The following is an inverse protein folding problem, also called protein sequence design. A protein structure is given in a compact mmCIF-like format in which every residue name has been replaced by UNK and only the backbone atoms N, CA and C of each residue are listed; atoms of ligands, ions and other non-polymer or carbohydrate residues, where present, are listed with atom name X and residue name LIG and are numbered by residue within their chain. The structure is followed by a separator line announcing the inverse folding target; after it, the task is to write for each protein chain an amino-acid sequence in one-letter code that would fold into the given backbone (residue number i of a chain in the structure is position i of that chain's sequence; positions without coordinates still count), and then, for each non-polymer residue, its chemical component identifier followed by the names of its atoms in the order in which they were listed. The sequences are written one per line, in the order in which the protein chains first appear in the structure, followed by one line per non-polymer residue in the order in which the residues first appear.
data_IF_468629912486
#
_entry.id   IF_468629912486
#
_cell.length_a   1.000
_cell.length_b   1.000
_cell.length_c   1.000
_cell.angle_alpha   90.00
_cell.angle_beta   90.00
_cell.angle_gamma   90.00
#
_symmetry.space_group_name_H-M   'P 1'
#
loop_
_entity.id
_entity.type
_entity.pdbx_description
1 polymer ?
#
# COMPACT_ATOMS: atom_id res chain seq x y z
N UNK A 1 14.11 16.92 -28.70
CA UNK A 1 14.02 16.90 -26.96
C UNK A 1 11.76 15.94 -27.48
N UNK A 2 11.49 14.81 -27.78
CA UNK A 2 10.23 14.60 -27.86
C UNK A 2 9.14 14.67 -26.38
N UNK A 3 8.42 16.08 -26.42
CA UNK A 3 7.27 16.14 -25.58
C UNK A 3 6.44 15.32 -24.88
N UNK A 4 7.15 14.28 -24.16
CA UNK A 4 5.92 13.16 -23.67
C UNK A 4 4.81 14.06 -22.91
N UNK A 5 3.78 13.74 -23.78
CA UNK A 5 2.63 14.13 -22.79
C UNK A 5 2.00 13.37 -22.48
N UNK A 6 1.05 13.51 -21.55
CA UNK A 6 0.47 12.29 -20.60
C UNK A 6 -0.48 11.31 -21.95
N UNK A 7 -0.53 10.60 -21.93
CA UNK A 7 -1.51 9.72 -22.98
C UNK A 7 -2.53 10.13 -22.61
N UNK A 8 -3.85 10.25 -23.44
CA UNK A 8 -4.92 10.81 -23.37
C UNK A 8 -5.86 9.71 -22.93
N UNK A 9 -5.72 8.13 -22.21
CA UNK A 9 -5.94 7.40 -21.85
C UNK A 9 -5.40 7.66 -20.19
N UNK A 10 -4.36 8.16 -19.86
CA UNK A 10 -3.99 8.31 -18.60
C UNK A 10 -5.00 9.80 -17.65
N UNK A 11 -6.05 9.33 -17.74
CA UNK A 11 -7.16 10.60 -17.32
C UNK A 11 -6.72 10.32 -15.35
N UNK A 12 -6.09 9.16 -14.59
CA UNK A 12 -5.40 9.42 -13.79
C UNK A 12 -4.41 9.17 -13.70
N UNK A 13 -3.66 10.44 -12.89
CA UNK A 13 -1.94 10.11 -12.37
C UNK A 13 -1.66 8.87 -11.76
N UNK A 14 -2.59 8.04 -11.25
CA UNK A 14 -2.43 6.48 -10.46
C UNK A 14 -2.32 5.33 -11.75
N UNK A 15 -3.35 5.39 -12.74
CA UNK A 15 -3.12 4.74 -13.88
C UNK A 15 -1.66 4.91 -14.76
N UNK A 16 -1.23 5.74 -14.97
CA UNK A 16 -0.40 6.67 -15.38
C UNK A 16 1.22 6.16 -14.65
N UNK A 17 0.97 5.68 -13.70
CA UNK A 17 2.22 5.74 -12.36
C UNK A 17 2.17 4.29 -12.36
N UNK A 18 0.32 2.97 -12.48
CA UNK A 18 0.98 1.99 -12.66
C UNK A 18 1.37 1.27 -14.17
N UNK A 19 0.98 1.63 -15.09
CA UNK A 19 1.83 1.51 -16.38
C UNK A 19 3.15 2.05 -16.82
N UNK A 20 3.17 2.83 -16.53
CA UNK A 20 4.67 3.34 -16.99
C UNK A 20 4.81 5.09 -15.89
N UNK A 21 5.69 3.67 -14.76
CA UNK A 21 5.94 4.70 -13.48
C UNK A 21 7.33 5.47 -13.98
N UNK A 22 8.08 4.65 -14.76
CA UNK A 22 9.72 5.57 -15.43
C UNK A 22 9.23 7.13 -15.19
N UNK A 23 7.96 7.14 -16.93
CA UNK A 23 8.01 8.49 -17.33
C UNK A 23 6.39 9.20 -16.60
N UNK A 24 5.87 8.63 -15.77
CA UNK A 24 4.76 9.25 -15.49
C UNK A 24 6.04 9.51 -13.90
N UNK A 25 6.77 9.16 -13.06
CA UNK A 25 7.65 10.32 -12.13
C UNK A 25 8.70 10.71 -12.61
N UNK A 26 9.33 10.61 -13.71
CA UNK A 26 9.85 11.96 -14.26
C UNK A 26 8.86 13.43 -14.82
N UNK A 27 7.66 13.36 -15.47
CA UNK A 27 6.61 13.98 -15.73
C UNK A 27 6.50 14.80 -13.98
N UNK A 28 5.63 14.14 -12.99
CA UNK A 28 5.31 14.47 -11.81
C UNK A 28 6.71 15.35 -11.07
N UNK A 29 8.11 15.29 -11.24
CA UNK A 29 8.89 15.96 -10.72
C UNK A 29 8.50 17.03 -11.03
N UNK A 30 8.46 17.17 -12.66
CA UNK A 30 8.75 18.58 -13.10
C UNK A 30 7.39 19.21 -12.87
N UNK A 31 5.98 18.79 -12.59
CA UNK A 31 4.82 19.64 -12.18
C UNK A 31 5.36 19.81 -10.13
N UNK A 32 5.51 21.28 -10.16
CA UNK A 32 5.55 21.74 -8.55
C UNK A 32 4.07 21.39 -8.26
N UNK A 33 3.57 21.20 -6.86
CA UNK A 33 3.07 21.19 -6.15
C UNK A 33 3.62 21.09 -4.81
N UNK A 34 3.14 22.14 -4.13
CA UNK A 34 3.72 22.67 -2.38
C UNK A 34 2.23 22.97 -1.87
N UNK A 35 2.65 21.98 -0.71
CA UNK A 35 1.35 21.95 0.36
C UNK A 35 1.35 20.72 1.08
N UNK A 36 1.21 20.69 2.38
CA UNK A 36 1.42 19.97 3.60
C UNK A 36 0.44 18.78 3.77
N UNK A 37 -0.88 19.09 2.81
CA UNK A 37 -1.91 18.65 2.57
C UNK A 37 -1.59 17.53 1.95
N UNK A 38 -0.55 17.62 0.47
CA UNK A 38 -0.71 16.69 -0.14
C UNK A 38 0.14 15.40 0.44
N UNK A 39 0.67 15.91 1.76
CA UNK A 39 1.49 14.56 2.56
C UNK A 39 0.50 13.55 2.78
N UNK A 40 -0.89 14.36 3.50
CA UNK A 40 -1.46 13.28 3.89
C UNK A 40 -3.18 12.77 3.65
N UNK A 41 -3.04 13.58 2.58
CA UNK A 41 -4.05 13.10 1.45
C UNK A 41 -4.22 11.37 1.08
N UNK A 42 -3.06 10.60 0.52
CA UNK A 42 -2.85 9.53 0.26
C UNK A 42 -2.60 9.00 0.95
N UNK A 43 -2.41 9.13 2.07
CA UNK A 43 -1.88 7.58 3.40
C UNK A 43 -3.25 7.57 3.98
N UNK A 44 -4.39 8.51 4.09
CA UNK A 44 -5.54 8.69 4.59
C UNK A 44 -6.72 8.11 4.12
N UNK A 45 -6.65 8.25 2.36
CA UNK A 45 -7.12 7.16 1.93
C UNK A 45 -6.59 5.80 1.45
N UNK A 46 -5.34 5.73 2.17
CA UNK A 46 -5.28 3.88 2.29
C UNK A 46 -5.87 3.43 3.29
N UNK A 47 -5.38 4.54 4.26
CA UNK A 47 -6.10 4.00 5.95
C UNK A 47 -7.24 3.37 6.04
N UNK A 48 -8.17 5.08 5.29
CA UNK A 48 -9.82 4.37 4.79
C UNK A 48 -10.42 3.38 3.98
N UNK A 49 -9.31 2.54 3.24
CA UNK A 49 -10.03 1.67 2.25
C UNK A 49 -9.23 0.52 3.07
N UNK A 50 -8.33 0.25 3.73
CA UNK A 50 -7.90 -0.10 4.52
C UNK A 50 -9.28 -0.91 5.74
N UNK A 51 -9.61 0.27 6.36
CA UNK A 51 -10.66 0.51 7.02
C UNK A 51 -12.44 -0.36 6.69
N UNK A 52 -12.36 0.00 5.64
CA UNK A 52 -13.34 -0.19 4.16
C UNK A 52 -13.52 -2.08 4.46
N UNK A 53 -12.06 -2.20 3.66
CA UNK A 53 -11.74 -3.79 3.13
C UNK A 53 -11.81 -4.68 5.04
N UNK A 54 -11.39 -3.81 5.81
CA UNK A 54 -11.41 -4.86 6.84
C UNK A 54 -12.60 -5.31 7.77
N UNK A 55 -13.22 -4.16 7.48
CA UNK A 55 -14.90 -4.13 8.01
C UNK A 55 -15.61 -5.02 7.25
N UNK A 56 -15.18 -4.99 6.18
CA UNK A 56 -16.07 -5.96 5.13
C UNK A 56 -15.51 -7.79 5.68
N UNK A 57 -14.30 -7.68 5.38
CA UNK A 57 -14.01 -9.26 5.95
C UNK A 57 -14.75 -9.29 7.43
N UNK A 58 -14.34 -8.90 8.44
CA UNK A 58 -14.92 -9.16 9.84
C UNK A 58 -15.87 -8.83 10.43
N UNK A 59 -16.82 -8.27 9.50
CA UNK A 59 -18.64 -8.10 9.71
C UNK A 59 -19.73 -8.23 8.79
N UNK A 60 -18.94 -8.74 7.33
CA UNK A 60 -19.64 -8.46 6.32
C UNK A 60 -20.49 -6.89 5.80
N UNK A 61 -20.61 -6.20 6.81
CA UNK A 61 -21.41 -4.75 6.64
C UNK A 61 -20.20 -3.56 7.21
N UNK A 62 -20.41 -2.49 6.04
CA UNK A 62 -20.07 -0.83 6.16
C UNK A 62 -20.49 -0.26 7.32
N UNK A 63 -20.49 -0.26 8.36
CA UNK A 63 -20.91 0.86 9.90
C UNK A 63 -20.24 1.49 9.68
N UNK A 64 -20.39 3.08 9.61
CA UNK A 64 -19.71 4.07 10.21
C UNK A 64 -18.36 4.32 10.96
N UNK A 65 -18.87 3.42 12.28
CA UNK A 65 -18.06 3.20 13.46
C UNK A 65 -17.24 2.26 13.65
N UNK A 66 -17.59 0.92 13.17
CA UNK A 66 -16.37 0.14 12.43
C UNK A 66 -15.32 0.35 11.16
N UNK A 67 -15.82 1.20 10.49
CA UNK A 67 -14.86 1.46 8.89
C UNK A 67 -14.32 2.35 9.81
N UNK A 68 -14.25 3.44 10.65
CA UNK A 68 -13.66 4.68 11.32
C UNK A 68 -12.17 3.85 12.35
N UNK A 69 -13.03 2.87 13.19
CA UNK A 69 -11.95 1.98 13.99
C UNK A 69 -10.77 1.28 13.41
N UNK A 70 -11.48 0.91 12.32
CA UNK A 70 -10.39 -0.49 11.75
C UNK A 70 -9.78 0.90 11.12
N UNK A 71 -9.64 1.82 10.03
CA UNK A 71 -9.46 2.66 9.40
C UNK A 71 -7.93 3.85 10.32
N UNK A 72 -8.41 3.56 11.92
CA UNK A 72 -7.79 4.31 13.01
C UNK A 72 -6.51 3.29 13.06
N UNK A 73 -7.22 2.09 13.63
CA UNK A 73 -6.37 0.81 13.69
C UNK A 73 -5.13 0.75 12.79
N UNK A 74 -5.49 0.65 11.13
CA UNK A 74 -4.48 0.23 9.98
C UNK A 74 -4.22 1.22 10.19
N UNK A 75 -4.32 2.80 10.32
CA UNK A 75 -3.42 4.10 9.89
C UNK A 75 -1.88 3.72 10.44
N UNK A 76 -1.05 3.03 11.52
CA UNK A 76 -0.68 2.39 11.92
C UNK A 76 0.41 1.91 10.12
N UNK A 77 -0.08 1.40 9.55
CA UNK A 77 0.41 0.63 8.04
C UNK A 77 1.17 2.08 7.30
N UNK A 78 0.49 3.09 6.27
CA UNK A 78 0.99 4.17 6.28
C UNK A 78 1.39 5.24 7.11
N UNK A 79 1.33 5.17 8.02
CA UNK A 79 2.00 5.94 9.38
C UNK A 79 3.52 5.69 9.18
N UNK A 80 4.41 4.05 9.24
CA UNK A 80 5.44 3.01 9.24
C UNK A 80 5.88 3.04 8.18
N UNK A 81 5.25 3.55 6.97
CA UNK A 81 5.77 3.71 5.73
C UNK A 81 5.97 5.22 5.47
N UNK A 82 5.48 6.29 5.86
CA UNK A 82 5.94 7.43 6.03
C UNK A 82 6.96 7.92 7.01
N UNK A 83 7.14 7.03 8.12
CA UNK A 83 8.17 7.19 8.91
C UNK A 83 10.05 6.78 8.18
N UNK A 84 9.27 5.28 7.80
CA UNK A 84 10.83 4.88 6.81
C UNK A 84 11.36 5.67 5.67
N UNK A 85 9.74 5.96 4.94
CA UNK A 85 10.70 6.78 4.21
C UNK A 85 11.26 8.05 4.55
N UNK A 86 10.82 9.01 5.68
CA UNK A 86 11.30 10.32 6.01
C UNK A 86 12.81 9.28 6.60
N UNK A 87 13.03 8.50 7.41
CA UNK A 87 14.35 8.49 7.75
C UNK A 87 15.48 7.89 6.37
N UNK A 88 14.54 7.56 4.98
CA UNK A 88 15.42 7.37 4.05
C UNK A 88 15.68 8.64 3.05
N UNK A 89 15.17 9.25 3.58
CA UNK A 89 15.17 11.03 2.92
C UNK A 89 15.95 12.00 3.85
N UNK A 90 16.18 11.82 4.94
CA UNK A 90 16.51 12.35 6.05
C UNK A 90 18.07 12.27 5.92
N UNK A 91 18.59 10.88 5.41
CA UNK A 91 19.90 11.01 5.42
C UNK A 91 20.57 12.10 4.03
N UNK A 92 19.61 12.75 3.09
CA UNK A 92 20.20 13.13 1.91
C UNK A 92 19.16 14.65 1.77
N UNK A 93 20.03 15.18 0.82
CA UNK A 93 19.03 16.42 0.25
C UNK A 93 18.32 15.88 -0.95
N UNK A 94 17.42 15.26 -0.67
CA UNK A 94 16.57 15.44 -1.49
C UNK A 94 16.29 16.20 -2.66
N UNK A 95 15.81 16.42 -3.80
CA UNK A 95 15.86 17.41 -4.78
C UNK A 95 14.13 18.03 -4.44
N UNK A 96 13.45 16.76 -3.95
CA UNK A 96 12.21 17.60 -3.70
C UNK A 96 11.73 17.65 -2.28
N UNK A 97 10.80 18.50 -1.80
CA UNK A 97 10.33 18.36 -0.66
C UNK A 97 9.24 17.15 -0.02
N UNK A 98 9.65 16.94 1.27
CA UNK A 98 9.02 15.50 1.98
C UNK A 98 7.74 15.56 1.86
N UNK A 99 6.70 16.29 1.65
CA UNK A 99 5.44 16.05 1.53
C UNK A 99 5.24 15.55 0.10
N UNK A 100 5.86 16.17 -1.01
CA UNK A 100 6.01 16.08 -2.25
C UNK A 100 6.15 14.02 -2.55
N UNK A 101 7.48 13.70 -2.03
CA UNK A 101 8.16 12.59 -1.86
C UNK A 101 7.06 11.48 -1.22
N UNK A 102 6.66 12.10 -0.17
CA UNK A 102 5.60 11.22 -0.15
C UNK A 102 4.32 11.13 -0.61
N UNK A 103 3.72 12.16 -1.25
CA UNK A 103 2.66 11.82 -2.55
C UNK A 103 2.59 11.14 -3.35
N UNK A 104 4.04 11.59 -4.09
CA UNK A 104 4.32 10.56 -5.17
C UNK A 104 4.39 9.18 -4.61
N UNK A 105 5.31 8.95 -3.53
CA UNK A 105 5.17 7.49 -2.84
C UNK A 105 4.01 6.61 -3.01
N UNK A 106 2.84 7.07 -2.53
CA UNK A 106 1.56 6.90 -2.11
C UNK A 106 0.79 6.94 -3.41
N UNK A 107 1.06 7.53 -4.36
CA UNK A 107 0.54 7.04 -5.86
C UNK A 107 1.13 6.04 -6.54
N UNK A 108 2.51 5.25 -5.73
CA UNK A 108 2.32 4.29 -6.59
C UNK A 108 1.77 2.63 -5.44
N UNK A 109 0.54 3.07 -4.92
CA UNK A 109 0.03 2.43 -3.81
C UNK A 109 -1.46 1.40 -4.99
N UNK A 110 -1.69 2.23 -6.31
CA UNK A 110 -2.48 1.70 -6.99
C UNK A 110 -2.69 0.04 -7.01
N UNK A 111 -1.42 -0.65 -7.06
CA UNK A 111 -1.81 -1.88 -7.56
C UNK A 111 -2.41 -2.80 -5.69
N UNK A 112 -2.03 -2.38 -4.91
CA UNK A 112 -2.43 -2.89 -3.71
C UNK A 112 -3.60 -2.09 -3.66
N UNK A 113 -4.35 -0.85 -4.07
CA UNK A 113 -5.79 -0.26 -3.68
C UNK A 113 -6.49 -1.27 -4.77
N UNK A 114 -6.29 -1.67 -5.75
CA UNK A 114 -6.70 -2.50 -6.58
C UNK A 114 -7.01 -3.82 -6.41
N UNK A 115 -6.07 -5.16 -5.58
CA UNK A 115 -6.29 -6.08 -5.04
C UNK A 115 -7.09 -5.99 -3.79
N UNK A 116 -7.31 -4.50 -2.64
CA UNK A 116 -7.61 -4.76 -1.62
C UNK A 116 -9.25 -4.65 -1.83
N UNK A 117 -9.45 -3.85 -3.00
CA UNK A 117 -10.69 -3.25 -3.41
C UNK A 117 -11.44 -4.55 -3.77
N UNK A 118 -10.96 -5.69 -4.69
CA UNK A 118 -10.97 -6.82 -5.43
C UNK A 118 -10.92 -8.01 -4.42
N UNK A 119 -10.50 -8.07 -3.51
CA UNK A 119 -10.61 -9.17 -2.15
C UNK A 119 -11.86 -8.41 -1.43
N UNK A 120 -12.07 -7.05 -1.19
CA UNK A 120 -13.83 -6.61 -0.96
C UNK A 120 -14.43 -6.62 -1.17
N UNK A 121 -15.13 -6.51 -2.69
CA UNK A 121 -15.51 -7.36 -3.81
C UNK A 121 -16.17 -8.58 -3.76
N UNK A 122 -14.77 -9.76 -3.79
CA UNK A 122 -15.35 -10.64 -3.22
C UNK A 122 -15.53 -11.53 -2.22
N UNK A 123 -15.37 -10.77 -1.03
CA UNK A 123 -15.70 -10.89 0.17
C UNK A 123 -17.18 -10.84 0.45
N UNK A 124 -17.54 -9.36 -0.39
CA UNK A 124 -18.78 -8.95 -0.21
C UNK A 124 -20.00 -10.29 -0.70
N UNK A 125 -19.90 -10.46 -1.77
CA UNK A 125 -20.21 -11.62 -2.36
C UNK A 125 -20.61 -12.76 -1.95
N UNK A 126 -19.44 -13.48 -1.31
CA UNK A 126 -19.35 -14.61 -0.68
C UNK A 126 -19.92 -15.06 0.81
N UNK A 127 -20.54 -15.98 0.97
CA UNK A 127 -21.58 -16.12 1.99
C UNK A 127 -20.78 -16.27 3.08
N UNK A 128 -20.98 -15.85 4.10
CA UNK A 128 -20.07 -15.25 5.46
C UNK A 128 -19.76 -16.73 6.09
N UNK A 129 -20.05 -17.96 5.68
CA UNK A 129 -19.40 -19.42 6.13
C UNK A 129 -18.20 -19.60 5.12
N UNK A 130 -18.70 -19.03 3.86
CA UNK A 130 -17.35 -19.36 2.82
C UNK A 130 -16.21 -18.47 3.59
N UNK A 131 -16.57 -17.14 3.56
CA UNK A 131 -15.60 -16.54 4.33
C UNK A 131 -14.78 -16.92 5.47
N UNK A 132 -15.20 -17.49 6.33
CA UNK A 132 -14.59 -17.76 7.36
C UNK A 132 -13.89 -19.55 7.24
N UNK A 133 -14.16 -20.15 6.33
CA UNK A 133 -13.49 -21.09 5.57
C UNK A 133 -12.35 -20.95 4.78
N UNK A 134 -11.99 -19.46 4.22
CA UNK A 134 -10.61 -18.81 4.01
C UNK A 134 -9.72 -18.95 4.86
N UNK A 135 -10.14 -18.92 6.08
CA UNK A 135 -9.01 -19.54 6.98
C UNK A 135 -8.31 -20.60 7.22
N UNK A 136 -9.03 -21.07 6.44
CA UNK A 136 -8.25 -23.27 6.15
C UNK A 136 -7.06 -23.02 5.34
N UNK A 137 -6.53 -23.89 5.40
CA UNK A 137 -4.75 -23.78 4.92
C UNK A 137 -4.34 -23.78 3.68
N UNK A 138 -5.53 -24.29 2.53
CA UNK A 138 -5.46 -24.27 1.28
C UNK A 138 -6.02 -22.92 0.66
N UNK A 139 -7.20 -22.41 1.33
CA UNK A 139 -7.07 -21.14 1.05
C UNK A 139 -6.87 -19.86 1.39
N UNK A 140 -5.69 -19.93 2.29
CA UNK A 140 -4.90 -18.81 3.34
C UNK A 140 -3.67 -19.04 2.15
N UNK A 141 -3.63 -19.86 1.46
CA UNK A 141 -2.66 -20.07 0.02
C UNK A 141 -3.06 -19.68 -1.02
N UNK A 142 -4.30 -19.42 -1.54
CA UNK A 142 -4.78 -18.98 -2.39
C UNK A 142 -4.53 -17.26 -1.75
N UNK A 143 -5.29 -16.90 -1.38
CA UNK A 143 -5.17 -15.32 -0.47
C UNK A 143 -4.07 -14.94 -0.52
N UNK A 144 -2.87 -15.66 -0.10
CA UNK A 144 -1.15 -15.01 0.09
C UNK A 144 -0.69 -15.30 -1.75
N UNK A 145 -1.17 -16.05 -2.63
CA UNK A 145 -0.80 -16.18 -3.82
C UNK A 145 -1.41 -15.02 -4.57
N UNK A 146 -2.80 -14.62 -4.56
CA UNK A 146 -3.33 -13.47 -5.02
C UNK A 146 -2.40 -12.17 -4.84
N UNK A 147 -2.31 -12.19 -4.03
CA UNK A 147 -0.92 -11.00 -3.23
C UNK A 147 0.11 -10.83 -3.75
N UNK A 148 0.71 -11.79 -4.46
CA UNK A 148 2.09 -11.82 -5.26
C UNK A 148 1.89 -11.07 -6.36
N UNK A 149 1.04 -11.15 -7.43
CA UNK A 149 1.11 -9.98 -8.30
C UNK A 149 1.20 -8.31 -7.74
N UNK A 150 -0.14 -8.14 -7.32
CA UNK A 150 0.76 -7.06 -6.30
C UNK A 150 1.34 -6.32 -5.89
N UNK A 151 1.80 -7.64 -5.23
CA UNK A 151 3.64 -7.33 -4.07
C UNK A 151 4.43 -6.79 -5.59
N UNK A 152 4.73 -7.63 -6.52
CA UNK A 152 5.60 -7.92 -7.84
C UNK A 152 5.59 -6.74 -8.77
N UNK A 153 4.21 -6.43 -8.89
CA UNK A 153 3.92 -4.92 -9.50
C UNK A 153 4.03 -3.70 -8.69
N UNK A 154 3.82 -3.72 -7.31
CA UNK A 154 3.90 -2.39 -6.16
C UNK A 154 5.38 -2.36 -6.21
N UNK A 155 6.12 -3.38 -6.16
CA UNK A 155 7.77 -3.39 -6.00
C UNK A 155 8.47 -3.06 -7.46
N UNK A 156 7.95 -3.15 -8.83
CA UNK A 156 8.38 -2.52 -9.42
C UNK A 156 8.36 -1.03 -9.52
N UNK A 157 6.92 -0.64 -9.38
CA UNK A 157 6.84 0.81 -9.12
C UNK A 157 7.58 1.42 -7.87
N UNK A 158 8.36 0.53 -6.51
CA UNK A 158 8.87 1.38 -5.92
C UNK A 158 10.51 1.55 -6.21
N UNK A 159 10.68 0.27 -7.00
CA UNK A 159 12.13 0.60 -7.45
C UNK A 159 11.98 1.80 -8.69
N UNK A 160 11.15 1.85 -9.45
CA UNK A 160 11.29 3.12 -10.07
C UNK A 160 11.05 4.68 -9.30
N UNK A 161 10.82 4.07 -8.40
CA UNK A 161 10.20 5.47 -7.53
C UNK A 161 12.21 6.13 -6.57
N UNK A 162 12.30 4.96 -6.51
CA UNK A 162 13.61 5.05 -5.83
C UNK A 162 14.86 5.29 -7.06
N UNK A 163 14.32 5.04 -8.09
CA UNK A 163 15.74 5.62 -8.83
C UNK A 163 15.52 6.90 -9.67
N UNK A 164 14.04 7.01 -9.73
CA UNK A 164 13.61 8.54 -10.21
C UNK A 164 13.79 9.74 -9.67
N UNK A 165 12.67 9.66 -8.48
CA UNK A 165 12.73 10.40 -7.63
C UNK A 165 13.84 11.05 -6.37
N UNK A 166 14.32 9.92 -5.79
CA UNK A 166 15.28 9.65 -5.03
C UNK A 166 16.82 9.44 -5.76
N UNK A 167 16.42 9.50 -6.86
CA UNK A 167 18.20 9.37 -7.64
C UNK A 167 19.10 8.54 -7.38
N UNK A 168 18.34 7.40 -6.75
CA UNK A 168 19.34 6.47 -6.34
C UNK A 168 20.03 5.59 -7.52
N UNK A 169 21.15 5.17 -7.42
CA UNK A 169 21.63 3.78 -8.47
C UNK A 169 20.87 2.62 -8.42
N UNK A 170 21.21 1.60 -9.27
CA UNK A 170 20.43 0.60 -9.53
C UNK A 170 20.81 -0.47 -7.73
N UNK A 171 21.37 -0.23 -7.73
CA UNK A 171 21.51 -1.43 -6.45
C UNK A 171 20.83 -0.65 -4.92
N UNK A 172 21.36 0.77 -5.08
CA UNK A 172 20.76 1.71 -3.76
C UNK A 172 19.50 1.79 -3.80
N UNK A 173 19.00 1.41 -5.28
CA UNK A 173 16.97 1.20 -5.24
C UNK A 173 17.12 -0.14 -5.03
N UNK A 174 17.51 -1.12 -5.61
CA UNK A 174 16.60 -1.82 -4.79
C UNK A 174 17.05 -2.69 -3.35
N UNK A 175 18.18 -2.03 -2.83
CA UNK A 175 18.81 -1.86 -1.19
C UNK A 175 17.17 -1.61 -0.75
N UNK A 176 17.08 -0.12 -0.97
CA UNK A 176 16.27 0.80 -0.10
C UNK A 176 14.85 -0.10 -0.27
N UNK A 177 14.21 -0.41 -1.07
CA UNK A 177 13.04 -0.96 -1.89
C UNK A 177 12.90 -2.14 -0.98
N UNK A 178 13.35 -2.60 -0.61
CA UNK A 178 13.81 -4.22 0.34
C UNK A 178 13.74 -3.48 1.57
N UNK A 179 14.40 -2.73 1.86
CA UNK A 179 14.44 -2.33 3.46
C UNK A 179 12.90 -1.52 3.90
N UNK A 180 12.17 -0.71 2.42
CA UNK A 180 11.33 -0.06 2.90
C UNK A 180 10.09 -0.53 2.80
N UNK A 181 10.07 -2.08 2.51
CA UNK A 181 9.11 -3.74 1.95
C UNK A 181 9.45 -4.35 3.12
N UNK A 182 10.27 -4.16 4.07
CA UNK A 182 10.56 -5.09 4.99
C UNK A 182 10.29 -4.62 6.26
N UNK A 183 9.74 -3.15 6.28
CA UNK A 183 9.44 -2.39 7.19
C UNK A 183 8.04 -2.48 7.00
N UNK A 184 7.14 -2.11 6.20
CA UNK A 184 6.29 -2.28 6.19
C UNK A 184 5.42 -3.36 5.88
N UNK A 185 6.26 -4.55 5.27
CA UNK A 185 5.95 -6.13 5.79
C UNK A 185 5.51 -6.62 7.29
N UNK A 186 6.59 -6.20 8.25
CA UNK A 186 6.96 -6.56 9.47
C UNK A 186 5.59 -5.97 10.13
N UNK A 187 5.50 -4.81 10.11
CA UNK A 187 3.97 -4.00 10.19
C UNK A 187 2.56 -4.76 9.87
N UNK A 188 2.16 -5.52 8.69
CA UNK A 188 1.87 -6.71 7.78
C UNK A 188 1.82 -7.62 9.15
N UNK A 189 3.06 -8.31 9.45
CA UNK A 189 2.78 -9.75 9.94
C UNK A 189 2.49 -9.59 11.56
N UNK A 190 2.59 -8.29 11.69
CA UNK A 190 2.83 -8.33 13.17
C UNK A 190 0.77 -7.83 13.21
N UNK A 191 0.56 -7.11 12.66
CA UNK A 191 -1.34 -6.81 12.88
C UNK A 191 -1.93 -7.90 11.87
N UNK A 192 -1.57 -8.52 11.44
CA UNK A 192 -2.28 -10.28 10.84
C UNK A 192 -2.21 -11.13 11.74
N UNK A 193 -0.89 -11.60 11.70
CA UNK A 193 -0.52 -12.52 12.54
C UNK A 193 -0.93 -12.81 14.46
N UNK A 194 -0.86 -11.29 14.61
CA UNK A 194 -1.76 -11.13 16.08
C UNK A 194 -3.13 -11.74 15.80
N UNK A 195 -4.11 -10.65 15.05
CA UNK A 195 -5.44 -10.95 15.01
C UNK A 195 -5.57 -12.50 14.71
N UNK A 196 -4.76 -13.00 13.60
CA UNK A 196 -5.41 -14.63 13.62
C UNK A 196 -4.73 -15.47 14.31
N UNK A 197 -3.44 -15.29 14.95
CA UNK A 197 -3.03 -16.32 15.73
C UNK A 197 -3.47 -16.22 17.34
N UNK A 198 -3.50 -14.87 17.67
CA UNK A 198 -4.08 -14.77 19.11
C UNK A 198 -4.94 -15.22 20.04
N UNK A 199 -6.18 -15.70 19.07
CA UNK A 199 -7.66 -16.35 19.41
C UNK A 199 -7.22 -17.81 19.84
N UNK A 200 -6.37 -18.44 18.82
CA UNK A 200 -6.08 -19.70 19.03
C UNK A 200 -4.92 -20.10 19.73
N UNK A 201 -4.14 -19.66 20.60
CA UNK A 201 -3.05 -19.74 21.49
C UNK A 201 -3.65 -19.87 22.88
N UNK A 202 -4.64 -19.52 23.19
CA UNK A 202 -5.68 -20.24 24.82
C UNK A 202 -6.14 -21.55 24.14
N UNK A 203 -6.70 -21.78 23.44
CA UNK A 203 -7.15 -23.48 23.18
C UNK A 203 -5.78 -24.41 22.93
N UNK A 204 -4.61 -23.90 22.80
CA UNK A 204 -3.37 -24.73 22.99
C UNK A 204 -2.67 -25.44 23.87
N UNK A 205 -3.07 -24.10 24.80
CA UNK A 205 -2.21 -23.75 26.16
C UNK A 205 -2.83 -24.31 27.19
N UNK A 206 -3.94 -24.64 27.31
CA UNK A 206 -5.52 -24.92 28.24
C UNK A 206 -5.40 -26.35 28.11
N UNK A 207 -4.23 -27.57 27.55
CA UNK A 207 -4.74 -28.89 27.20
C UNK A 207 -3.51 -29.68 28.03
#
# INVERSE_FOLDING_TARGET
MQSNTAPTWATSPELWVMFNPSAAFRSFMLTGGGGRWLAFRRPLLLALVFGCVISLLTSTQLIPGLVAGESLSWSVVPFLQVISLAMLTWRRRPVLGLPRIIDLFFTGMGPWLLWLTGVAALSSVSDWVDVQNWAGPSRVWLSLGSMLPALIWSGWIDFYFFRRVMGESRSGAVRNLLLQRLIASMSWFVLFYGYVVWPLLPWRLGR
#
